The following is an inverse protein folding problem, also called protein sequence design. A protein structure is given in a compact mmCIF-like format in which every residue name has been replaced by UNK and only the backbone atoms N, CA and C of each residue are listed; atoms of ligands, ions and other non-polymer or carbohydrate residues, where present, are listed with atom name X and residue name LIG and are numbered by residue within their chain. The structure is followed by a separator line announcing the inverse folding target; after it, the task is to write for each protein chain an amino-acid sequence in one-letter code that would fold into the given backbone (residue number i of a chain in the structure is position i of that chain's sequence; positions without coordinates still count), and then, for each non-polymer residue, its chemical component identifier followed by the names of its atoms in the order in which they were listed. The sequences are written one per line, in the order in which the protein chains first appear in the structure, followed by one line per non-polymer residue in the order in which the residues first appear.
data_IF_837049902831
#
_entry.id   IF_837049902831
#
_cell.length_a   1.000
_cell.length_b   1.000
_cell.length_c   1.000
_cell.angle_alpha   90.00
_cell.angle_beta   90.00
_cell.angle_gamma   90.00
#
_symmetry.space_group_name_H-M   'P 1'
#
loop_
_entity.id
_entity.type
_entity.pdbx_description
1 polymer ?
#
# COMPACT_ATOMS: atom_id res chain seq x y z
N UNK A 1 -1.00 -9.05 5.11
CA UNK A 1 0.59 -7.98 5.73
C UNK A 1 0.41 -6.69 5.13
N UNK A 2 0.58 -5.77 6.27
CA UNK A 2 0.47 -3.87 6.16
C UNK A 2 1.39 -3.62 4.88
N UNK A 3 1.26 -2.75 4.36
CA UNK A 3 2.06 -2.12 3.38
C UNK A 3 3.06 -1.40 3.72
N UNK A 4 3.17 -0.85 4.68
CA UNK A 4 4.07 -0.25 5.44
C UNK A 4 5.23 -1.20 6.18
N UNK A 5 4.65 -2.44 6.62
CA UNK A 5 5.76 -3.48 6.96
C UNK A 5 6.24 -4.17 5.99
N UNK A 6 5.67 -4.27 4.42
CA UNK A 6 6.65 -5.15 3.62
C UNK A 6 7.17 -4.24 3.57
N UNK A 7 7.22 -2.68 2.84
CA UNK A 7 8.04 -2.18 2.47
C UNK A 7 9.38 -1.90 3.35
N UNK A 8 9.01 -2.08 4.58
CA UNK A 8 10.07 -1.50 5.59
C UNK A 8 10.94 -3.29 5.79
N UNK A 9 10.08 -4.09 5.15
CA UNK A 9 11.32 -5.84 5.26
C UNK A 9 11.55 -5.97 3.88
N UNK A 10 11.37 -5.67 2.84
CA UNK A 10 11.75 -5.97 1.21
C UNK A 10 12.30 -5.19 1.06
N UNK A 11 12.09 -3.66 0.94
CA UNK A 11 12.42 -2.44 0.00
C UNK A 11 12.46 -1.18 0.98
N UNK A 12 12.47 0.29 0.10
CA UNK A 12 12.10 1.61 0.64
C UNK A 12 11.34 2.25 -0.06
N UNK A 13 11.05 2.76 0.92
CA UNK A 13 9.50 3.66 0.33
C UNK A 13 9.52 4.84 -1.29
N UNK A 14 11.15 4.71 -1.43
CA UNK A 14 11.76 5.57 -2.67
C UNK A 14 11.94 4.17 -4.16
N UNK A 15 12.26 2.76 -3.14
CA UNK A 15 11.86 1.72 -4.97
C UNK A 15 10.53 1.34 -4.85
N UNK A 16 10.43 1.28 -3.85
CA UNK A 16 8.68 0.82 -4.18
C UNK A 16 7.95 2.02 -4.69
N UNK A 17 7.87 3.26 -4.57
CA UNK A 17 7.23 4.37 -5.31
C UNK A 17 7.67 4.42 -6.92
N UNK A 18 9.10 4.32 -6.76
CA UNK A 18 9.60 4.10 -8.44
C UNK A 18 9.26 2.68 -9.17
N UNK A 19 8.79 1.23 -8.34
CA UNK A 19 8.43 0.49 -8.76
C UNK A 19 6.49 0.63 -9.30
N UNK A 20 5.94 0.92 -8.96
CA UNK A 20 4.50 1.57 -8.88
C UNK A 20 4.28 2.80 -9.62
N UNK A 21 5.40 3.21 -9.89
CA UNK A 21 5.58 4.83 -10.99
C UNK A 21 4.74 5.90 -10.20
N UNK A 22 5.00 5.72 -8.76
CA UNK A 22 3.68 7.04 -8.06
C UNK A 22 5.10 7.62 -7.44
N UNK A 23 4.86 8.89 -6.69
CA UNK A 23 5.22 9.44 -5.97
C UNK A 23 5.55 9.07 -4.44
N UNK A 24 6.72 9.10 -3.63
CA UNK A 24 6.43 8.81 -2.76
C UNK A 24 5.81 9.31 -1.39
N UNK A 25 5.37 10.58 -1.56
CA UNK A 25 3.98 11.19 -1.33
C UNK A 25 2.79 10.40 -1.37
N UNK A 26 2.26 9.76 -2.19
CA UNK A 26 1.05 8.62 -3.02
C UNK A 26 1.45 7.37 -2.00
N UNK A 27 2.59 7.15 -1.91
CA UNK A 27 3.55 6.01 -1.30
C UNK A 27 2.54 5.77 0.28
N UNK A 28 3.27 6.45 0.99
CA UNK A 28 3.04 6.87 2.23
C UNK A 28 1.54 7.44 2.57
N UNK A 29 0.52 7.74 1.81
CA UNK A 29 -0.76 7.46 1.60
C UNK A 29 -1.21 6.27 1.83
N UNK A 30 -1.10 5.48 0.75
CA UNK A 30 -1.61 4.28 0.67
C UNK A 30 -1.28 3.73 2.20
N UNK A 31 0.04 3.78 2.59
CA UNK A 31 0.50 3.24 4.20
C UNK A 31 -0.87 3.37 5.11
N UNK A 32 -1.26 4.53 5.00
CA UNK A 32 -2.20 5.00 5.87
C UNK A 32 -3.92 4.68 5.28
N UNK A 33 -4.18 4.05 4.22
CA UNK A 33 -5.10 3.58 3.68
C UNK A 33 -6.02 4.90 2.80
N UNK A 34 -5.06 6.30 2.61
CA UNK A 34 -5.87 7.23 1.94
C UNK A 34 -5.73 7.00 0.47
N UNK A 35 -6.91 7.41 -0.52
CA UNK A 35 -6.66 7.69 -1.86
C UNK A 35 -6.51 6.40 -2.40
N UNK A 36 -6.81 4.89 -1.76
CA UNK A 36 -7.10 3.79 -2.11
C UNK A 36 -8.16 3.69 -3.24
N UNK A 37 -8.20 3.47 -4.43
CA UNK A 37 -8.54 3.01 -5.59
C UNK A 37 -8.62 1.29 -5.79
N UNK A 38 -9.43 1.10 -6.28
CA UNK A 38 -9.21 -0.78 -6.70
C UNK A 38 -8.37 -1.01 -7.87
N UNK A 39 -8.06 0.05 -8.63
CA UNK A 39 -6.50 0.12 -9.58
C UNK A 39 -5.23 0.46 -8.71
N UNK A 40 -5.41 1.29 -7.99
CA UNK A 40 -3.99 1.61 -7.07
C UNK A 40 -3.87 0.14 -6.00
N UNK A 41 -5.00 -0.18 -5.13
CA UNK A 41 -4.88 -1.83 -4.82
C UNK A 41 -4.43 -2.39 -5.72
N UNK A 42 -5.11 -3.06 -6.89
CA UNK A 42 -4.31 -4.17 -8.10
C UNK A 42 -2.75 -3.99 -8.23
N UNK A 43 -2.55 -2.76 -8.55
CA UNK A 43 -1.43 -2.14 -8.70
C UNK A 43 -0.61 -2.63 -7.57
N UNK A 44 -0.91 -2.70 -6.61
CA UNK A 44 0.55 -3.02 -5.42
C UNK A 44 0.15 -4.08 -5.13
N UNK A 45 -0.85 -4.95 -5.24
CA UNK A 45 -1.15 -6.50 -5.02
C UNK A 45 -0.43 -6.90 -6.01
N UNK A 46 0.02 -6.75 -7.18
CA UNK A 46 0.80 -7.32 -8.08
C UNK A 46 2.55 -6.69 -8.08
N UNK A 47 2.49 -5.69 -7.57
CA UNK A 47 3.84 -5.27 -6.69
C UNK A 47 4.53 -5.87 -5.63
N UNK A 48 3.41 -5.94 -4.75
CA UNK A 48 3.95 -7.19 -3.91
C UNK A 48 3.36 -8.88 -3.92
N UNK A 49 3.49 -9.09 -5.24
CA UNK A 49 3.33 -10.49 -5.62
C UNK A 49 2.22 -11.37 -4.48
N UNK A 50 0.94 -10.45 -4.37
CA UNK A 50 0.10 -11.02 -3.71
C UNK A 50 0.27 -10.99 -1.80
N UNK A 51 1.55 -10.46 -1.56
CA UNK A 51 1.95 -10.04 0.02
C UNK A 51 0.88 -9.27 0.37
N UNK A 52 0.29 -8.17 0.07
CA UNK A 52 -0.41 -7.67 0.26
C UNK A 52 -1.50 -6.78 -0.85
N UNK A 53 -2.70 -7.24 0.01
CA UNK A 53 -4.47 -7.82 -0.35
C UNK A 53 -5.15 -6.73 -0.69
N UNK A 54 -6.14 -6.38 -1.21
CA UNK A 54 -7.20 -5.93 -0.43
C UNK A 54 -8.09 -5.97 0.97
N UNK A 55 -7.37 -7.02 1.73
CA UNK A 55 -7.82 -7.22 2.93
C UNK A 55 -7.38 -6.35 3.62
N UNK A 56 -6.16 -6.71 3.75
CA UNK A 56 -5.21 -5.40 4.39
C UNK A 56 -5.22 -4.52 4.35
N UNK A 57 -5.72 -3.56 3.18
CA UNK A 57 -6.25 -2.63 3.38
C UNK A 57 -8.28 -2.11 3.55
N UNK A 58 -8.70 -3.09 3.28
CA UNK A 58 -9.83 -2.64 3.98
C UNK A 58 -10.06 -3.15 5.63
N UNK A 59 -9.32 -3.52 6.78
CA UNK A 59 -8.94 -3.59 7.85
C UNK A 59 -8.35 -2.74 8.55
N UNK A 60 -8.33 -1.73 7.88
CA UNK A 60 -7.50 -0.30 8.40
C UNK A 60 -8.85 0.54 8.10
N UNK A 61 -9.69 0.52 7.40
CA UNK A 61 -10.65 1.41 7.04
C UNK A 61 -11.82 1.36 8.44
N UNK A 62 -12.19 0.41 9.20
CA UNK A 62 -12.89 -0.12 9.82
C UNK A 62 -12.24 0.69 11.49
N UNK A 63 -11.04 1.46 11.34
CA UNK A 63 -10.76 1.85 12.52
C UNK A 63 -10.52 3.72 12.50
N UNK A 64 -11.40 4.12 11.70
CA UNK A 64 -11.61 5.39 11.41
C UNK A 64 -12.46 5.74 11.39
N UNK A 65 -13.91 5.07 12.06
CA UNK A 65 -14.80 4.74 12.86
C UNK A 65 -15.06 4.45 14.27
N UNK A 66 -14.57 5.72 14.97
CA UNK A 66 -14.45 5.62 16.17
C UNK A 66 -13.78 6.69 17.01
#
# INVERSE_FOLDING_TARGET
MQLEAYIRQHTTVTDFAKRIKKSRQQVHRYMNGDHLTLSVIAEIEKATEGQVTFADFASKSEGAAA
#
